data_IF_314266869905
#
_entry.id   IF_314266869905
#
_cell.length_a   1.000
_cell.length_b   1.000
_cell.length_c   1.000
_cell.angle_alpha   90.00
_cell.angle_beta   90.00
_cell.angle_gamma   90.00
#
_symmetry.space_group_name_H-M   'P 1'
#
loop_
_entity.id
_entity.type
_entity.pdbx_description
1 polymer ?
#
# COMPACT_ATOMS: atom_id res chain seq x y z
N UNK A 1 -18.42 5.52 -5.64
CA UNK A 1 -16.89 4.81 -5.19
C UNK A 1 -16.29 4.99 -6.81
N UNK A 2 -15.75 6.00 -6.98
CA UNK A 2 -14.80 5.67 -8.14
C UNK A 2 -13.29 5.74 -7.31
N UNK A 3 -12.37 4.56 -6.40
CA UNK A 3 -11.74 4.90 -5.95
C UNK A 3 -10.44 4.37 -6.78
N UNK A 4 -10.87 3.69 -7.86
CA UNK A 4 -9.90 3.09 -8.86
C UNK A 4 -9.77 4.22 -9.85
N UNK A 5 -9.31 5.04 -9.86
CA UNK A 5 -8.47 6.07 -11.40
C UNK A 5 -7.78 5.12 -11.62
N UNK A 6 -8.26 4.45 -12.74
CA UNK A 6 -7.32 3.18 -13.71
C UNK A 6 -5.85 4.35 -14.15
N UNK A 7 -5.77 5.70 -14.26
CA UNK A 7 -5.09 6.39 -14.95
C UNK A 7 -4.10 6.56 -14.27
N UNK A 8 -3.31 5.90 -13.05
CA UNK A 8 -2.20 5.96 -12.79
C UNK A 8 -1.36 4.31 -12.29
N UNK A 9 -2.20 3.57 -12.38
CA UNK A 9 -1.59 2.00 -12.86
C UNK A 9 -1.24 1.98 -13.81
N UNK A 10 -1.87 2.45 -14.91
CA UNK A 10 -1.79 2.02 -16.21
C UNK A 10 -0.32 2.31 -16.93
N UNK A 11 0.06 3.63 -16.84
CA UNK A 11 1.34 4.05 -17.41
C UNK A 11 2.46 2.79 -16.93
N UNK A 12 2.27 2.81 -15.74
CA UNK A 12 3.32 1.75 -15.03
C UNK A 12 3.94 0.29 -15.50
N UNK A 13 2.40 -0.15 -15.80
CA UNK A 13 2.24 -2.02 -16.18
C UNK A 13 2.50 -1.58 -17.99
N UNK A 14 2.35 -0.37 -18.30
CA UNK A 14 2.89 -0.16 -19.56
C UNK A 14 4.42 -0.16 -19.76
N UNK A 15 5.22 0.93 -18.90
CA UNK A 15 6.42 0.89 -18.87
C UNK A 15 7.11 -0.25 -18.00
N UNK A 16 6.39 -1.43 -17.60
CA UNK A 16 7.02 -2.39 -17.18
C UNK A 16 6.59 -3.35 -18.57
N UNK A 17 5.81 -3.33 -19.36
CA UNK A 17 5.42 -4.09 -20.80
C UNK A 17 6.98 -3.63 -21.34
N UNK A 18 6.69 -2.48 -21.82
CA UNK A 18 7.65 -1.90 -22.76
C UNK A 18 9.30 -2.13 -22.47
N UNK A 19 9.24 -2.50 -20.98
CA UNK A 19 10.91 -3.01 -20.65
C UNK A 19 11.62 -4.27 -21.06
N UNK A 20 10.39 -4.91 -20.88
CA UNK A 20 10.20 -6.32 -21.19
C UNK A 20 10.38 -6.47 -22.44
N UNK A 21 9.09 -6.21 -23.34
CA UNK A 21 9.39 -6.19 -24.40
C UNK A 21 10.60 -5.57 -25.44
N UNK A 22 10.74 -4.51 -24.86
CA UNK A 22 12.69 -3.80 -25.35
C UNK A 22 14.14 -4.71 -24.81
N UNK A 23 13.71 -5.43 -23.59
CA UNK A 23 14.45 -6.88 -23.36
C UNK A 23 14.52 -7.65 -24.24
N UNK A 24 13.24 -8.35 -24.67
CA UNK A 24 12.95 -9.54 -25.48
C UNK A 24 13.35 -9.32 -27.13
N UNK A 25 13.14 -7.63 -27.44
CA UNK A 25 13.43 -7.66 -28.84
C UNK A 25 15.38 -7.06 -28.92
N UNK A 26 15.73 -6.01 -28.28
CA UNK A 26 16.82 -5.71 -28.14
C UNK A 26 18.16 -6.47 -28.02
N UNK A 27 18.05 -7.37 -27.03
CA UNK A 27 18.86 -8.12 -26.53
C UNK A 27 19.54 -9.24 -27.48
N UNK A 28 17.98 -10.17 -28.32
CA UNK A 28 18.16 -11.17 -29.35
C UNK A 28 18.43 -10.39 -30.84
N UNK A 29 18.72 -9.16 -30.90
CA UNK A 29 19.05 -8.62 -32.14
C UNK A 29 20.32 -7.88 -31.76
N UNK A 30 21.05 -7.30 -30.39
CA UNK A 30 22.66 -7.25 -30.50
C UNK A 30 23.25 -8.56 -30.46
N UNK A 31 22.73 -9.84 -29.67
CA UNK A 31 23.51 -11.43 -30.06
C UNK A 31 23.43 -11.31 -30.94
N UNK A 32 22.50 -11.38 -32.13
CA UNK A 32 22.76 -11.77 -33.20
C UNK A 32 23.81 -10.99 -34.27
N UNK A 33 23.70 -9.61 -34.12
CA UNK A 33 24.94 -8.78 -34.77
C UNK A 33 26.21 -9.12 -34.18
N UNK A 34 26.12 -9.09 -32.94
CA UNK A 34 27.27 -9.09 -32.46
C UNK A 34 28.15 -10.66 -32.90
N UNK A 35 27.50 -11.66 -33.05
CA UNK A 35 27.48 -12.92 -33.40
C UNK A 35 27.99 -12.87 -35.19
N UNK A 36 27.40 -11.99 -36.29
CA UNK A 36 27.40 -11.82 -37.38
C UNK A 36 28.95 -11.22 -37.35
N UNK A 37 29.20 -10.02 -36.81
CA UNK A 37 30.57 -9.55 -37.09
C UNK A 37 31.67 -10.01 -36.52
N UNK A 38 31.29 -11.55 -35.84
CA UNK A 38 32.45 -12.24 -35.94
C UNK A 38 32.40 -13.52 -36.57
N UNK A 39 31.93 -13.23 -37.78
CA UNK A 39 31.61 -14.87 -39.06
C UNK A 39 31.37 -16.20 -38.36
N UNK A 40 30.44 -16.31 -37.51
CA UNK A 40 29.84 -17.19 -36.24
C UNK A 40 28.63 -17.40 -36.99
N UNK A 41 28.48 -18.04 -38.36
CA UNK A 41 27.18 -17.70 -39.29
C UNK A 41 26.17 -18.99 -38.81
N UNK A 42 26.20 -19.61 -37.72
CA UNK A 42 25.51 -21.03 -37.60
C UNK A 42 24.20 -20.49 -36.68
N UNK A 43 23.59 -20.42 -37.75
CA UNK A 43 21.70 -20.73 -37.32
C UNK A 43 21.35 -21.31 -36.04
N UNK A 44 21.85 -22.47 -35.69
CA UNK A 44 22.05 -23.20 -34.50
C UNK A 44 22.42 -22.19 -33.11
N UNK A 45 23.48 -21.58 -33.36
CA UNK A 45 23.39 -20.86 -32.19
C UNK A 45 22.89 -19.78 -31.78
N UNK A 46 22.60 -19.15 -32.29
CA UNK A 46 21.39 -18.10 -32.42
C UNK A 46 20.01 -18.39 -31.80
N UNK A 47 20.04 -19.47 -32.03
CA UNK A 47 18.58 -19.46 -31.53
C UNK A 47 18.51 -20.10 -30.05
N UNK A 48 19.28 -20.97 -29.71
CA UNK A 48 19.78 -21.67 -28.40
C UNK A 48 19.72 -20.68 -27.52
N UNK A 49 20.85 -19.47 -27.79
CA UNK A 49 21.12 -18.04 -26.59
C UNK A 49 19.63 -17.36 -26.60
N UNK A 50 18.74 -17.35 -27.77
CA UNK A 50 17.42 -16.59 -27.48
C UNK A 50 16.64 -17.29 -26.72
N UNK A 51 16.36 -19.01 -27.04
CA UNK A 51 15.31 -19.46 -26.34
C UNK A 51 16.13 -19.15 -24.68
N UNK A 52 17.66 -19.56 -24.77
CA UNK A 52 17.66 -19.32 -23.16
C UNK A 52 17.21 -18.35 -22.55
N UNK A 53 17.38 -17.01 -23.33
CA UNK A 53 17.13 -15.49 -22.60
C UNK A 53 15.16 -15.21 -22.19
N UNK A 54 14.54 -16.06 -23.43
CA UNK A 54 12.92 -15.98 -23.51
C UNK A 54 12.99 -16.82 -22.34
N UNK A 55 13.63 -18.47 -21.77
CA UNK A 55 13.21 -18.86 -20.64
C UNK A 55 13.87 -18.35 -19.36
N UNK A 56 14.81 -17.76 -19.16
CA UNK A 56 15.67 -16.93 -18.04
C UNK A 56 14.23 -16.15 -17.83
N UNK A 57 13.53 -15.19 -18.64
CA UNK A 57 12.47 -13.88 -18.74
C UNK A 57 11.30 -14.94 -18.55
N UNK A 58 11.01 -15.20 -19.07
CA UNK A 58 9.32 -15.78 -18.99
C UNK A 58 8.71 -17.06 -18.05
N UNK A 59 9.83 -17.21 -16.89
CA UNK A 59 9.99 -18.22 -15.90
C UNK A 59 9.71 -17.11 -14.79
N UNK A 60 10.12 -16.18 -14.32
CA UNK A 60 10.12 -14.90 -13.56
C UNK A 60 8.40 -14.80 -13.70
N UNK A 61 8.54 -14.19 -14.71
CA UNK A 61 7.33 -13.29 -15.61
C UNK A 61 6.04 -14.59 -15.09
N UNK A 62 5.86 -15.78 -15.71
CA UNK A 62 5.01 -16.82 -15.21
C UNK A 62 4.91 -17.01 -13.99
N UNK A 63 6.03 -17.06 -13.04
CA UNK A 63 6.18 -17.12 -11.32
C UNK A 63 5.28 -16.23 -10.81
N UNK A 64 5.46 -15.17 -11.18
CA UNK A 64 4.54 -13.69 -11.02
C UNK A 64 3.23 -13.75 -11.56
N UNK A 65 2.73 -14.31 -12.48
CA UNK A 65 1.21 -14.18 -12.93
C UNK A 65 0.73 -15.07 -11.89
N UNK A 66 1.57 -16.59 -11.89
CA UNK A 66 0.79 -17.38 -11.60
C UNK A 66 0.55 -17.63 -9.89
N UNK A 67 1.71 -17.31 -9.58
CA UNK A 67 1.66 -17.27 -7.79
C UNK A 67 1.27 -15.86 -7.48
N UNK A 68 0.99 -14.72 -8.10
CA UNK A 68 0.52 -13.11 -7.14
C UNK A 68 1.55 -12.73 -6.26
N UNK A 69 2.71 -14.06 -5.78
CA UNK A 69 3.83 -13.27 -4.88
C UNK A 69 4.91 -12.54 -5.79
N UNK A 70 4.88 -11.14 -5.74
CA UNK A 70 5.91 -10.37 -5.95
C UNK A 70 7.20 -10.59 -4.93
N UNK A 71 8.04 -11.91 -4.66
CA UNK A 71 9.22 -12.08 -4.00
C UNK A 71 10.34 -12.03 -4.38
N UNK A 72 11.19 -10.84 -4.15
CA UNK A 72 12.77 -10.54 -4.55
C UNK A 72 13.18 -12.02 -4.59
N UNK A 73 13.02 -13.05 -3.76
CA UNK A 73 13.26 -14.33 -4.37
C UNK A 73 13.66 -14.83 -5.35
N UNK A 74 12.13 -14.90 -5.89
CA UNK A 74 11.18 -15.15 -7.31
C UNK A 74 12.70 -14.37 -8.38
N UNK A 75 13.09 -13.54 -8.37
CA UNK A 75 13.67 -12.63 -9.29
C UNK A 75 14.83 -13.10 -8.70
N UNK A 76 15.75 -13.25 -7.60
CA UNK A 76 17.50 -13.78 -7.43
C UNK A 76 17.27 -14.94 -8.06
N UNK A 77 16.26 -16.12 -7.62
CA UNK A 77 16.23 -17.24 -8.19
C UNK A 77 16.41 -17.34 -9.73
N UNK A 78 15.54 -16.39 -10.72
CA UNK A 78 15.39 -16.16 -12.16
C UNK A 78 16.86 -15.81 -12.72
N UNK A 79 17.50 -14.88 -11.91
CA UNK A 79 18.69 -14.92 -12.14
C UNK A 79 19.86 -15.55 -11.87
N UNK A 80 19.91 -16.59 -10.90
CA UNK A 80 20.68 -17.57 -11.02
C UNK A 80 20.57 -18.93 -12.16
N UNK A 81 19.42 -19.02 -12.02
CA UNK A 81 18.98 -19.72 -13.24
C UNK A 81 19.55 -19.50 -14.45
N UNK A 82 19.18 -18.39 -14.78
CA UNK A 82 19.82 -17.30 -15.88
C UNK A 82 20.82 -17.41 -16.29
N UNK A 83 21.74 -17.47 -14.83
CA UNK A 83 23.41 -17.10 -15.11
C UNK A 83 23.84 -18.71 -15.26
N UNK A 84 23.32 -19.75 -14.48
CA UNK A 84 23.52 -21.30 -14.47
C UNK A 84 23.26 -21.52 -15.99
N UNK A 85 22.43 -21.48 -16.28
CA UNK A 85 22.15 -21.91 -17.75
C UNK A 85 22.99 -20.99 -18.95
N UNK A 86 23.57 -19.93 -18.67
CA UNK A 86 24.41 -19.59 -19.85
C UNK A 86 25.83 -20.13 -19.27
N UNK A 87 26.28 -20.39 -18.13
CA UNK A 87 27.61 -21.16 -17.56
C UNK A 87 27.86 -21.91 -18.24
N UNK A 88 26.65 -23.46 -18.43
CA UNK A 88 26.99 -24.34 -19.27
C UNK A 88 26.87 -24.72 -20.70
N UNK A 89 26.83 -23.53 -21.09
CA UNK A 89 26.93 -23.19 -22.71
C UNK A 89 28.14 -23.10 -23.08
N UNK A 90 28.91 -22.25 -22.25
CA UNK A 90 30.03 -22.11 -22.79
C UNK A 90 31.08 -22.47 -22.11
N UNK A 91 32.23 -23.52 -22.39
CA UNK A 91 33.10 -24.08 -21.99
C UNK A 91 34.60 -23.52 -22.26
N UNK A 92 34.78 -22.08 -23.38
CA UNK A 92 35.39 -20.96 -23.80
C UNK A 92 36.12 -20.03 -23.49
N UNK A 93 36.80 -19.49 -22.46
CA UNK A 93 36.97 -18.30 -22.16
C UNK A 93 37.59 -17.79 -23.10
N UNK A 94 37.27 -16.75 -24.29
CA UNK A 94 37.75 -15.61 -24.55
C UNK A 94 36.39 -14.74 -24.99
N UNK A 95 35.99 -13.87 -24.30
CA UNK A 95 35.47 -12.55 -24.99
C UNK A 95 34.76 -11.45 -23.92
N UNK A 96 35.43 -10.13 -24.20
CA UNK A 96 35.11 -9.11 -23.45
C UNK A 96 33.36 -8.22 -23.54
N UNK A 97 32.82 -9.20 -24.29
CA UNK A 97 31.36 -9.10 -24.77
C UNK A 97 30.04 -9.49 -23.26
N UNK A 98 30.81 -10.55 -22.63
CA UNK A 98 30.29 -11.08 -21.58
C UNK A 98 29.68 -9.72 -20.69
N UNK A 99 30.73 -9.22 -19.91
CA UNK A 99 30.50 -7.91 -19.18
C UNK A 99 29.70 -7.11 -19.86
N UNK A 100 29.48 -6.85 -21.10
CA UNK A 100 28.59 -5.94 -21.44
C UNK A 100 26.98 -6.18 -21.34
N UNK A 101 26.76 -7.76 -21.77
CA UNK A 101 25.81 -8.33 -21.87
C UNK A 101 25.29 -8.71 -20.39
N UNK A 102 26.43 -9.14 -19.57
CA UNK A 102 25.53 -9.29 -17.67
C UNK A 102 25.44 -8.13 -16.91
N UNK A 103 26.08 -6.88 -17.78
CA UNK A 103 25.45 -5.27 -16.91
C UNK A 103 24.44 -4.79 -17.74
N UNK A 104 24.07 -4.87 -18.73
CA UNK A 104 22.43 -4.19 -19.49
C UNK A 104 21.61 -5.35 -18.27
N UNK A 105 21.99 -6.99 -18.37
CA UNK A 105 21.01 -7.70 -17.60
C UNK A 105 21.05 -6.83 -16.01
N UNK A 106 21.91 -7.22 -15.24
CA UNK A 106 22.20 -6.69 -13.76
C UNK A 106 21.20 -5.33 -13.83
N UNK A 107 21.33 -4.23 -14.95
CA UNK A 107 20.64 -2.86 -14.48
C UNK A 107 19.38 -3.09 -14.91
N UNK A 108 18.72 -3.81 -16.13
CA UNK A 108 17.40 -4.44 -16.21
C UNK A 108 16.79 -4.99 -15.03
N UNK A 109 17.69 -5.56 -14.49
CA UNK A 109 16.77 -6.27 -13.29
C UNK A 109 17.08 -5.48 -12.16
N UNK A 110 17.91 -4.41 -11.60
CA UNK A 110 17.52 -3.20 -11.08
C UNK A 110 16.47 -2.57 -11.28
N UNK A 111 16.28 -1.94 -12.04
CA UNK A 111 15.32 -1.24 -12.48
C UNK A 111 13.80 -1.88 -12.47
N UNK A 112 13.89 -3.00 -12.11
CA UNK A 112 12.80 -3.80 -12.49
C UNK A 112 12.75 -3.97 -10.99
N UNK A 113 13.78 -4.72 -10.08
CA UNK A 113 12.98 -4.39 -8.84
C UNK A 113 12.68 -3.03 -8.38
N UNK A 114 13.58 -2.07 -8.44
CA UNK A 114 13.16 -0.61 -7.70
C UNK A 114 11.86 -0.29 -8.44
N UNK A 115 11.40 -0.55 -9.62
CA UNK A 115 9.65 -0.09 -10.30
C UNK A 115 8.93 -1.56 -9.17
N UNK A 116 9.29 -2.38 -9.28
CA UNK A 116 8.13 -3.30 -8.87
C UNK A 116 8.11 -2.65 -6.70
N UNK A 117 8.91 -2.93 -6.25
CA UNK A 117 9.04 -2.28 -4.73
C UNK A 117 8.27 -1.01 -4.74
N UNK A 118 8.38 -0.18 -5.88
CA UNK A 118 7.56 1.19 -5.63
C UNK A 118 6.31 1.06 -6.29
N UNK A 119 5.65 -0.26 -6.62
CA UNK A 119 4.38 -0.24 -6.58
C UNK A 119 3.88 -1.11 -5.62
N UNK A 120 4.40 -2.38 -5.31
CA UNK A 120 4.14 -2.49 -4.03
C UNK A 120 4.01 -1.69 -2.92
N UNK A 121 4.64 -1.03 -2.39
CA UNK A 121 4.56 0.13 -1.71
C UNK A 121 3.28 1.24 -1.85
N UNK A 122 3.51 1.16 -2.59
CA UNK A 122 1.90 2.20 -3.19
C UNK A 122 0.38 1.37 -2.66
N UNK A 123 0.68 0.43 -3.50
CA UNK A 123 -0.50 -0.68 -3.63
C UNK A 123 -0.46 -1.19 -1.79
N UNK A 124 0.30 -1.46 -1.16
CA UNK A 124 0.26 -1.21 0.64
C UNK A 124 -0.45 0.14 1.00
N UNK A 125 0.38 1.11 0.28
CA UNK A 125 -0.10 2.41 1.18
C UNK A 125 -1.69 2.62 1.09
N UNK A 126 -2.10 2.58 -0.03
CA UNK A 126 -3.64 2.21 -0.93
C UNK A 126 -4.45 1.61 0.05
N UNK A 127 -3.93 0.09 0.19
CA UNK A 127 -4.21 -0.80 1.28
C UNK A 127 -5.17 0.01 2.59
N UNK A 128 -4.00 0.47 3.25
CA UNK A 128 -3.80 0.91 4.40
C UNK A 128 -4.90 2.56 4.09
N UNK A 129 -5.08 2.44 3.68
CA UNK A 129 -6.10 4.33 3.53
C UNK A 129 -7.23 3.83 3.26
N UNK A 130 -7.15 2.64 2.80
CA UNK A 130 -8.95 2.01 2.39
C UNK A 130 -9.56 1.82 3.47
N UNK A 131 -8.49 0.49 3.95
CA UNK A 131 -8.60 0.32 5.92
C UNK A 131 -9.02 1.06 6.84
N UNK A 132 -8.17 1.82 7.04
CA UNK A 132 -8.66 3.01 8.10
C UNK A 132 -9.66 4.00 7.86
N UNK A 133 -9.82 3.99 6.08
CA UNK A 133 -11.65 4.28 5.83
C UNK A 133 -12.43 3.97 6.35
N UNK A 134 -12.67 2.40 6.26
CA UNK A 134 -13.81 1.50 6.52
C UNK A 134 -13.48 1.45 8.44
N UNK A 135 -12.48 1.66 8.88
CA UNK A 135 -12.29 2.06 10.47
C UNK A 135 -13.28 2.65 11.18
N UNK A 136 -12.96 4.16 9.96
CA UNK A 136 -13.55 5.27 10.28
C UNK A 136 -14.89 5.62 10.25
N UNK A 137 -15.49 4.76 9.51
CA UNK A 137 -16.92 4.84 8.94
C UNK A 137 -17.84 3.62 9.74
N UNK A 138 -17.12 2.47 10.21
CA UNK A 138 -17.45 1.76 11.21
C UNK A 138 -17.63 2.47 12.64
N UNK A 139 -16.58 3.21 13.31
CA UNK A 139 -16.83 4.44 14.06
C UNK A 139 -17.81 5.34 14.47
N UNK A 140 -18.17 5.29 12.67
CA UNK A 140 -18.99 6.62 13.10
C UNK A 140 -20.63 5.79 13.13
N UNK A 141 -20.50 4.32 12.52
CA UNK A 141 -21.52 3.66 12.57
C UNK A 141 -21.78 3.42 14.08
N UNK A 142 -20.97 2.38 15.15
CA UNK A 142 -20.87 2.36 16.47
C UNK A 142 -21.28 3.61 17.15
N UNK A 143 -20.63 5.15 17.04
CA UNK A 143 -20.99 6.40 17.55
C UNK A 143 -22.90 6.32 17.75
N UNK A 144 -23.42 6.39 16.15
CA UNK A 144 -24.47 6.23 16.11
C UNK A 144 -25.49 5.48 16.74
N UNK A 145 -25.12 4.34 16.78
CA UNK A 145 -26.01 3.52 17.19
C UNK A 145 -25.93 3.35 18.88
N UNK A 146 -24.59 3.89 19.77
CA UNK A 146 -24.79 4.10 21.12
C UNK A 146 -25.56 5.68 21.48
N UNK A 147 -25.56 6.33 20.62
CA UNK A 147 -26.35 7.63 20.79
C UNK A 147 -28.26 6.95 21.06
N UNK A 148 -28.15 5.73 19.75
CA UNK A 148 -29.58 5.48 19.54
C UNK A 148 -30.34 4.79 21.03
N UNK A 149 -29.03 3.71 21.48
CA UNK A 149 -29.15 3.49 22.83
C UNK A 149 -29.52 4.26 24.19
N UNK A 150 -28.28 5.60 23.80
CA UNK A 150 -27.98 5.90 25.57
C UNK A 150 -28.71 7.59 25.29
N UNK A 151 -29.10 7.70 24.15
CA UNK A 151 -29.74 9.33 23.95
C UNK A 151 -28.58 10.23 23.57
N UNK A 152 -27.22 10.17 23.96
CA UNK A 152 -25.83 10.70 23.56
C UNK A 152 -24.93 10.09 23.06
N UNK A 153 -23.84 10.83 22.66
CA UNK A 153 -22.80 10.18 22.26
C UNK A 153 -21.96 10.30 23.49
N UNK A 154 -20.86 8.86 23.46
CA UNK A 154 -20.00 8.56 24.44
C UNK A 154 -19.13 9.51 24.74
N UNK A 155 -18.62 9.78 25.62
CA UNK A 155 -17.25 10.35 26.18
C UNK A 155 -15.63 10.09 25.65
N UNK A 156 -15.94 8.64 25.42
CA UNK A 156 -14.34 8.18 24.74
C UNK A 156 -15.08 7.10 23.49
N UNK A 157 -14.10 7.10 22.51
CA UNK A 157 -14.70 5.70 21.67
C UNK A 157 -14.23 4.21 22.39
N UNK A 158 -13.68 4.11 23.54
CA UNK A 158 -13.48 2.80 24.36
C UNK A 158 -15.44 2.39 24.49
N UNK A 159 -15.41 3.58 25.48
CA UNK A 159 -17.04 3.38 25.50
C UNK A 159 -17.76 2.02 24.38
N UNK A 160 -17.41 2.40 23.32
CA UNK A 160 -18.26 1.61 22.28
C UNK A 160 -17.45 -0.07 22.04
N UNK A 161 -16.35 -0.14 22.55
CA UNK A 161 -15.97 -1.43 22.54
C UNK A 161 -16.66 -1.71 24.15
N UNK A 162 -17.08 -1.33 25.08
CA UNK A 162 -17.82 -1.43 26.41
C UNK A 162 -19.11 -1.79 26.05
N UNK A 163 -19.60 -1.21 25.38
CA UNK A 163 -21.33 -1.17 24.65
C UNK A 163 -21.62 -2.26 23.49
N UNK A 164 -20.65 -3.39 23.49
CA UNK A 164 -20.55 -4.15 22.09
C UNK A 164 -20.97 -3.83 20.65
N UNK A 165 -20.86 -2.86 20.50
CA UNK A 165 -20.67 -1.73 19.27
C UNK A 165 -19.95 -1.84 18.79
N UNK A 166 -18.20 -2.34 18.94
CA UNK A 166 -16.99 -2.01 17.98
C UNK A 166 -15.86 -3.46 18.44
N UNK A 167 -15.09 -4.05 17.71
CA UNK A 167 -14.05 -4.41 18.04
C UNK A 167 -12.86 -4.18 18.86
N UNK A 168 -12.32 -4.08 19.80
CA UNK A 168 -10.99 -3.67 20.12
C UNK A 168 -10.35 -3.36 18.83
N UNK A 169 -10.00 -3.76 18.11
CA UNK A 169 -9.00 -4.07 17.08
C UNK A 169 -9.24 -2.91 16.19
N UNK A 170 -10.61 -2.71 15.95
CA UNK A 170 -11.09 -1.38 15.38
C UNK A 170 -11.10 -0.07 15.97
N UNK A 171 -10.27 0.40 17.07
CA UNK A 171 -9.38 1.67 17.69
C UNK A 171 -8.09 1.52 17.35
N UNK A 172 -7.78 0.88 16.62
CA UNK A 172 -6.03 0.98 16.27
C UNK A 172 -6.01 1.15 14.36
N UNK A 173 -4.70 2.01 14.23
CA UNK A 173 -5.09 1.70 12.94
C UNK A 173 -3.99 0.54 12.61
N UNK A 174 -4.20 0.49 11.17
CA UNK A 174 -3.69 -1.12 10.04
C UNK A 174 -1.97 -0.76 10.44
N UNK A 175 -1.48 -0.20 10.37
CA UNK A 175 -0.28 0.27 10.66
C UNK A 175 0.63 -0.86 11.89
N UNK A 176 -0.42 -0.71 12.93
CA UNK A 176 0.59 -1.51 14.22
C UNK A 176 0.36 -2.92 13.82
N UNK A 177 1.25 -3.45 14.10
CA UNK A 177 1.57 -4.96 13.98
C UNK A 177 1.97 -5.36 15.27
N UNK A 178 0.46 -5.25 16.25
CA UNK A 178 0.31 -5.80 17.24
C UNK A 178 0.49 -7.19 17.56
N UNK A 179 1.49 -7.91 18.26
CA UNK A 179 2.13 -9.26 19.00
C UNK A 179 1.29 -9.85 19.72
N UNK A 180 0.77 -8.47 20.03
CA UNK A 180 -0.26 -8.79 21.72
C UNK A 180 -1.74 -9.30 21.83
N UNK A 181 -2.54 -9.98 22.33
CA UNK A 181 -3.67 -9.99 22.65
C UNK A 181 -4.45 -8.79 23.22
N UNK A 182 -5.09 -8.07 22.08
CA UNK A 182 -5.72 -7.02 22.64
C UNK A 182 -6.66 -6.93 24.15
N UNK A 183 -7.01 -6.31 25.62
CA UNK A 183 -7.80 -6.95 26.42
C UNK A 183 -8.84 -6.69 25.98
N UNK A 184 -9.63 -7.78 26.28
CA UNK A 184 -11.12 -7.32 25.98
C UNK A 184 -12.05 -7.50 27.29
N UNK A 185 -11.20 -6.92 28.47
CA UNK A 185 -12.55 -6.70 29.26
C UNK A 185 -12.75 -5.50 29.41
N UNK A 186 -13.69 -5.35 30.35
CA UNK A 186 -14.70 -4.42 30.22
C UNK A 186 -14.57 -3.42 31.65
N UNK A 187 -14.50 -2.03 31.84
CA UNK A 187 -14.59 -1.22 30.56
C UNK A 187 -12.81 -1.45 29.80
N UNK A 188 -12.71 -1.50 28.52
CA UNK A 188 -12.11 -1.24 28.10
C UNK A 188 -11.01 -0.25 28.50
N UNK A 189 -9.71 -0.74 28.31
CA UNK A 189 -8.36 -0.18 28.37
C UNK A 189 -7.38 0.02 27.63
N UNK A 190 -7.27 -0.05 26.95
CA UNK A 190 -6.27 -0.65 25.60
C UNK A 190 -6.11 0.41 25.09
N UNK A 191 -5.10 0.52 24.01
CA UNK A 191 -4.96 1.45 23.03
C UNK A 191 -6.31 1.96 22.14
N UNK A 192 -6.17 3.71 21.75
CA UNK A 192 -6.97 4.21 21.00
C UNK A 192 -5.98 4.86 20.29
N UNK A 193 -6.22 5.07 19.14
CA UNK A 193 -5.54 5.78 18.08
C UNK A 193 -5.60 7.04 17.45
N UNK A 194 -6.96 7.13 17.43
CA UNK A 194 -8.23 7.66 16.50
C UNK A 194 -8.78 9.09 17.49
N UNK A 195 -8.26 10.38 17.70
CA UNK A 195 -8.97 11.59 18.28
C UNK A 195 -10.38 11.71 17.84
N UNK A 196 -10.77 12.05 18.80
CA UNK A 196 -11.83 11.66 18.77
C UNK A 196 -12.85 13.52 19.96
N UNK A 197 -13.33 14.10 19.20
CA UNK A 197 -13.92 15.31 19.72
C UNK A 197 -15.79 15.00 20.10
N UNK A 198 -16.37 15.00 21.36
CA UNK A 198 -17.92 14.87 21.64
C UNK A 198 -18.56 15.99 20.98
N UNK A 199 -19.25 15.79 20.20
CA UNK A 199 -20.13 16.69 19.65
C UNK A 199 -21.26 16.69 20.28
N UNK A 200 -22.28 18.13 20.48
CA UNK A 200 -24.09 17.96 20.40
C UNK A 200 -24.48 17.11 19.10
N UNK A 201 -25.91 16.35 19.59
CA UNK A 201 -26.34 15.82 18.84
C UNK A 201 -26.87 16.76 17.51
N UNK A 202 -27.20 17.60 17.73
CA UNK A 202 -27.68 19.16 16.67
C UNK A 202 -26.76 19.25 15.83
N UNK A 203 -25.29 19.08 16.24
CA UNK A 203 -24.09 19.40 15.68
C UNK A 203 -23.92 19.36 14.12
N UNK A 204 -23.88 20.67 13.22
CA UNK A 204 -23.57 20.88 12.34
C UNK A 204 -23.21 19.20 11.12
N UNK A 205 -23.39 18.80 10.11
CA UNK A 205 -22.56 17.75 9.39
C UNK A 205 -21.44 17.59 8.85
N UNK A 206 -21.06 19.01 8.61
CA UNK A 206 -19.66 19.17 8.64
C UNK A 206 -18.72 19.05 8.89
N UNK A 207 -18.65 19.11 10.56
CA UNK A 207 -18.10 19.10 12.10
C UNK A 207 -16.71 17.93 12.05
N UNK A 208 -15.97 17.96 12.59
CA UNK A 208 -14.86 17.05 13.03
C UNK A 208 -15.72 16.23 13.90
N UNK A 209 -16.18 15.06 13.93
CA UNK A 209 -15.96 14.03 15.04
C UNK A 209 -14.82 13.27 15.53
N UNK A 210 -13.84 12.54 14.28
CA UNK A 210 -12.79 11.78 14.78
C UNK A 210 -11.92 11.83 13.87
N UNK A 211 -10.82 12.04 13.94
CA UNK A 211 -9.79 11.24 12.98
C UNK A 211 -8.50 11.03 13.18
N UNK A 212 -8.10 10.31 12.83
CA UNK A 212 -6.22 9.57 12.84
C UNK A 212 -5.81 10.86 12.23
N UNK A 213 -4.35 10.60 13.19
CA UNK A 213 -2.88 11.96 12.70
C UNK A 213 -2.16 11.64 11.90
N UNK A 214 -1.51 12.29 11.10
CA UNK A 214 -1.57 12.21 9.94
C UNK A 214 0.34 11.81 9.73
N UNK A 215 0.88 11.71 11.12
CA UNK A 215 1.83 10.74 11.33
C UNK A 215 1.40 9.37 10.72
N UNK A 216 0.44 8.42 10.75
CA UNK A 216 -0.35 7.62 10.51
C UNK A 216 0.19 7.54 9.26
N UNK A 217 0.15 8.40 8.40
CA UNK A 217 0.28 8.47 6.78
C UNK A 217 1.35 8.95 5.90
N UNK A 218 2.55 8.87 6.75
CA UNK A 218 3.89 9.67 6.42
C UNK A 218 4.20 11.27 5.94
N UNK A 219 3.03 11.98 7.53
CA UNK A 219 2.62 13.23 7.28
C UNK A 219 1.79 13.77 5.54
N UNK A 220 1.60 13.07 4.91
CA UNK A 220 0.68 13.61 3.67
C UNK A 220 -1.05 13.80 3.79
N UNK A 221 -1.59 13.54 4.73
CA UNK A 221 -2.77 13.84 5.32
C UNK A 221 -3.13 13.06 6.55
N UNK A 222 -4.92 12.76 6.57
CA UNK A 222 -5.52 12.44 7.20
C UNK A 222 -6.72 11.62 7.00
N UNK A 223 -7.28 10.65 7.45
CA UNK A 223 -8.77 10.92 7.52
C UNK A 223 -9.31 11.19 8.53
N UNK A 224 -10.67 11.65 8.41
CA UNK A 224 -11.47 12.65 8.89
C UNK A 224 -13.13 12.21 8.46
N UNK A 225 -13.44 11.71 9.83
CA UNK A 225 -15.13 11.60 9.97
C UNK A 225 -16.10 12.63 10.66
N UNK A 226 -16.44 13.16 9.78
CA UNK A 226 -17.16 14.31 9.94
C UNK A 226 -18.31 13.70 10.32
N UNK A 227 -19.85 14.91 11.07
CA UNK A 227 -20.51 14.37 12.23
C UNK A 227 -22.15 14.02 10.99
N UNK A 228 -21.69 14.37 9.97
CA UNK A 228 -22.77 13.47 8.69
C UNK A 228 -22.22 12.49 8.50
N UNK A 229 -21.73 11.87 9.19
CA UNK A 229 -21.01 10.25 9.01
C UNK A 229 -20.06 10.31 7.66
N UNK A 230 -19.60 11.19 6.61
CA UNK A 230 -19.06 11.17 5.74
C UNK A 230 -17.58 10.91 6.43
N UNK A 231 -16.80 10.22 5.76
CA UNK A 231 -15.33 9.98 6.00
C UNK A 231 -14.10 10.16 4.81
N UNK A 232 -13.77 11.50 4.74
CA UNK A 232 -12.78 12.31 4.15
C UNK A 232 -11.24 12.28 4.06
N UNK A 233 -10.66 12.26 2.82
CA UNK A 233 -9.11 12.30 2.89
C UNK A 233 -8.93 13.39 3.26
N UNK A 234 -8.39 14.08 4.13
CA UNK A 234 -8.20 15.94 3.95
C UNK A 234 -5.98 16.08 3.79
N UNK A 235 -5.59 16.63 3.82
CA UNK A 235 -4.49 17.52 3.78
C UNK A 235 -3.88 17.64 5.66
N UNK A 236 -2.71 18.12 5.56
CA UNK A 236 -2.58 18.62 7.32
C UNK A 236 -3.01 19.62 7.63
N UNK A 237 -2.99 21.03 5.90
CA UNK A 237 -3.56 22.35 6.36
C UNK A 237 -5.23 22.66 6.22
N UNK A 238 -5.22 21.52 5.62
CA UNK A 238 -6.92 21.20 5.60
C UNK A 238 -7.52 20.62 6.80
N UNK A 239 -6.94 19.79 7.78
CA UNK A 239 -7.33 19.14 8.75
C UNK A 239 -7.17 20.74 10.18
N UNK A 240 -6.40 21.41 10.18
CA UNK A 240 -6.16 22.28 10.95
C UNK A 240 -7.06 23.25 10.99
N UNK A 241 -7.23 23.71 9.40
CA UNK A 241 -8.94 24.19 9.30
C UNK A 241 -9.97 23.69 9.82
N UNK A 242 -10.20 22.88 9.36
CA UNK A 242 -11.50 21.57 9.80
C UNK A 242 -11.72 21.41 11.36
N UNK A 243 -10.25 21.38 11.77
CA UNK A 243 -10.34 21.44 13.63
C UNK A 243 -10.54 22.80 14.21
N UNK A 244 -10.06 23.70 13.80
CA UNK A 244 -10.13 25.27 14.47
C UNK A 244 -11.35 25.53 13.72
N UNK A 245 -12.34 25.15 12.93
CA UNK A 245 -13.95 25.61 12.64
C UNK A 245 -14.27 24.97 13.62
N UNK A 246 -14.26 23.73 13.57
CA UNK A 246 -14.82 22.68 15.06
C UNK A 246 -14.93 22.93 16.28
N UNK A 247 -13.39 23.36 16.48
CA UNK A 247 -13.69 23.82 18.34
C UNK A 247 -13.93 25.57 18.53
N UNK A 248 -14.32 26.32 17.02
CA UNK A 248 -14.52 27.33 17.33
C UNK A 248 -15.96 27.59 17.76
N UNK A 249 -16.99 26.29 16.51
CA UNK A 249 -18.13 26.69 16.83
C UNK A 249 -18.62 25.74 17.98
N UNK A 250 -17.85 25.07 19.13
CA UNK A 250 -18.05 24.39 20.30
C UNK A 250 -17.71 25.42 21.51
N UNK A 251 -17.08 26.25 20.99
CA UNK A 251 -16.65 27.18 22.33
C UNK A 251 -18.19 27.67 22.29
N UNK A 252 -19.01 28.10 21.12
CA UNK A 252 -20.22 28.80 21.06
C UNK A 252 -21.61 27.72 21.66
N UNK A 253 -20.97 26.77 21.29
CA UNK A 253 -22.33 25.72 21.72
C UNK A 253 -21.55 24.42 22.60
N UNK A 254 -21.05 24.47 23.43
CA UNK A 254 -20.57 23.95 24.82
C UNK A 254 -21.36 22.69 25.12
N UNK A 255 -20.65 21.62 25.07
CA UNK A 255 -21.75 20.55 25.23
C UNK A 255 -22.21 20.09 26.68
N UNK A 256 -23.51 19.84 26.97
CA UNK A 256 -23.97 19.53 28.13
C UNK A 256 -22.68 19.17 29.32
N UNK A 257 -22.73 20.42 29.95
CA UNK A 257 -22.11 19.94 31.54
C UNK A 257 -22.13 18.49 31.56
N UNK A 258 -20.90 17.70 31.66
CA UNK A 258 -20.93 16.38 32.23
C UNK A 258 -21.81 16.37 33.66
N UNK A 259 -22.86 15.60 34.15
CA UNK A 259 -23.40 15.41 35.19
C UNK A 259 -22.24 14.77 36.31
N UNK A 260 -22.40 16.08 37.29
CA UNK A 260 -20.72 15.45 38.08
C UNK A 260 -21.29 14.21 39.16
N UNK A 261 -20.50 13.48 38.23
CA UNK A 261 -19.83 11.91 38.83
C UNK A 261 -20.02 11.76 40.03
N UNK A 262 -20.93 11.16 40.43
CA UNK A 262 -21.51 10.39 41.67
C UNK A 262 -20.25 9.64 42.29
N UNK A 263 -19.44 9.88 43.14
CA UNK A 263 -18.22 9.18 43.38
C UNK A 263 -18.75 7.55 43.83
#
# INVERSE_FOLDING_TARGET
MEFFSDKHIFPWLIGLAVAVLLNAAVAPWLLKRSLRKRGIAGVSGCRRVTACFFMGMAIPIALILVMGVFSPIVLLFGLALGGGLLASVGSKPRLPVWGAHLSILLLCNVLYVVGTNRIVGRIRDEGKRVVDALDLHAIGKGLLMYRYDHGEYPDDLRRLVDAQKFSPRQLLPFKVEWSEELPETRPYTGPCEYTYIRLPHDAPEDLVWVWQSPCFHDDEGAYVLYAGTQVGWVTPEQLQQELARTEAWLRDHPPPAEPATVP
#
